data_IF_940849436025
#
_entry.id   IF_940849436025
#
_cell.length_a   1.000
_cell.length_b   1.000
_cell.length_c   1.000
_cell.angle_alpha   90.00
_cell.angle_beta   90.00
_cell.angle_gamma   90.00
#
_symmetry.space_group_name_H-M   'P 1'
#
loop_
_entity.id
_entity.type
_entity.pdbx_description
1 polymer ?
#
# COMPACT_ATOMS: atom_id res chain seq x y z
N UNK A 1 -11.62 -18.60 20.46
CA UNK A 1 -11.67 -18.91 18.65
C UNK A 1 -12.68 -17.19 18.05
N UNK A 2 -11.44 -16.95 17.31
CA UNK A 2 -11.12 -15.55 16.45
C UNK A 2 -12.21 -15.84 14.72
N UNK A 3 -13.40 -16.23 15.28
CA UNK A 3 -14.04 -15.23 13.68
C UNK A 3 -13.97 -16.79 12.33
N UNK A 4 -13.32 -18.09 12.73
CA UNK A 4 -13.13 -18.89 11.85
C UNK A 4 -14.40 -19.25 10.55
N UNK A 5 -15.58 -18.80 11.57
CA UNK A 5 -17.10 -18.70 10.19
C UNK A 5 -16.80 -17.45 9.42
N UNK A 6 -15.98 -16.40 9.72
CA UNK A 6 -15.76 -15.68 8.18
C UNK A 6 -15.31 -15.80 7.03
N UNK A 7 -14.28 -17.10 7.11
CA UNK A 7 -13.86 -17.66 5.54
C UNK A 7 -14.99 -18.65 4.47
N UNK A 8 -15.92 -18.69 4.96
CA UNK A 8 -16.44 -19.79 4.07
C UNK A 8 -16.77 -19.41 3.12
N UNK A 9 -17.19 -18.26 2.27
CA UNK A 9 -17.77 -17.85 0.62
C UNK A 9 -17.20 -17.20 -0.10
N UNK A 10 -17.17 -15.57 0.44
CA UNK A 10 -16.58 -14.47 0.20
C UNK A 10 -15.54 -13.74 0.67
N UNK A 11 -14.32 -14.42 2.02
CA UNK A 11 -13.24 -14.45 2.21
C UNK A 11 -12.34 -15.06 2.25
N UNK A 12 -11.43 -14.78 1.63
CA UNK A 12 -10.07 -15.71 1.84
C UNK A 12 -9.22 -15.21 2.92
N UNK A 13 -8.75 -16.18 3.61
CA UNK A 13 -8.08 -15.97 5.09
C UNK A 13 -6.62 -15.62 4.61
N UNK A 14 -5.76 -16.69 3.36
CA UNK A 14 -4.16 -16.13 3.32
C UNK A 14 -3.93 -14.90 2.35
N UNK A 15 -5.08 -14.24 2.10
CA UNK A 15 -4.86 -12.68 1.23
C UNK A 15 -5.52 -11.58 2.65
N UNK A 16 -5.93 -12.40 3.68
CA UNK A 16 -5.90 -11.78 4.50
C UNK A 16 -4.47 -11.83 5.92
N UNK A 17 -4.09 -12.84 5.65
CA UNK A 17 -2.87 -13.32 6.30
C UNK A 17 -1.83 -12.70 5.66
N UNK A 18 -1.47 -12.57 4.18
CA UNK A 18 -0.68 -11.48 3.49
C UNK A 18 -0.65 -10.11 3.80
N UNK A 19 -1.93 -9.97 3.70
CA UNK A 19 -2.07 -8.09 4.12
C UNK A 19 -1.32 -8.00 5.63
N UNK A 20 -2.31 -9.17 6.66
CA UNK A 20 -2.21 -8.65 8.01
C UNK A 20 -0.33 -8.65 8.31
N UNK A 21 0.12 -9.78 7.94
CA UNK A 21 2.11 -9.80 7.67
C UNK A 21 2.75 -8.02 7.17
N UNK A 22 2.28 -8.09 5.79
CA UNK A 22 2.88 -6.62 5.36
C UNK A 22 2.25 -5.39 6.38
N UNK A 23 0.95 -5.32 6.98
CA UNK A 23 0.78 -4.18 8.06
C UNK A 23 1.62 -4.30 8.96
N UNK A 24 2.18 -5.37 9.91
CA UNK A 24 2.83 -5.68 10.82
C UNK A 24 4.03 -4.83 10.45
N UNK A 25 5.00 -5.53 9.02
CA UNK A 25 6.36 -5.19 9.10
C UNK A 25 6.02 -3.66 8.29
N UNK A 26 4.66 -2.57 8.16
CA UNK A 26 5.18 -1.48 8.01
C UNK A 26 4.95 -0.76 9.33
N UNK A 27 4.74 -1.43 10.42
CA UNK A 27 4.33 -1.15 11.72
C UNK A 27 5.97 -0.70 12.14
N UNK A 28 6.73 -2.02 12.08
CA UNK A 28 8.38 -2.17 12.56
C UNK A 28 8.98 -1.00 11.52
N UNK A 29 8.63 -1.05 9.44
CA UNK A 29 9.46 -0.28 9.03
C UNK A 29 9.05 0.99 9.53
N UNK A 30 8.46 1.61 9.78
CA UNK A 30 8.16 3.17 10.11
C UNK A 30 8.65 3.73 11.44
N UNK A 31 8.15 2.40 12.45
CA UNK A 31 8.89 2.92 13.73
C UNK A 31 10.03 2.96 13.68
N UNK A 32 11.24 2.25 13.05
CA UNK A 32 12.36 2.41 12.64
C UNK A 32 12.97 3.51 11.39
N UNK A 33 11.84 3.96 10.67
CA UNK A 33 11.92 5.20 9.89
C UNK A 33 12.16 6.46 11.08
N UNK A 34 10.79 6.65 12.02
CA UNK A 34 10.66 7.33 13.30
C UNK A 34 12.26 7.89 13.59
N UNK A 35 12.65 6.72 14.48
CA UNK A 35 13.84 6.94 15.05
C UNK A 35 14.66 7.14 14.35
N UNK A 36 14.75 6.97 12.63
CA UNK A 36 15.86 7.60 12.10
C UNK A 36 15.81 9.10 11.67
N UNK A 37 14.51 9.64 11.92
CA UNK A 37 14.02 10.97 11.48
C UNK A 37 13.89 11.52 12.70
N UNK A 38 13.86 11.32 13.62
CA UNK A 38 13.59 12.19 14.84
C UNK A 38 14.71 11.89 15.97
N UNK A 39 15.35 10.40 16.07
CA UNK A 39 16.54 10.63 17.19
C UNK A 39 17.92 9.94 15.96
N UNK A 40 17.99 10.63 14.47
CA UNK A 40 19.11 10.31 13.95
C UNK A 40 19.77 8.62 14.41
N UNK A 41 18.85 7.67 14.50
CA UNK A 41 19.08 6.18 14.71
C UNK A 41 19.68 6.21 13.14
N UNK A 42 20.87 5.45 13.30
CA UNK A 42 22.18 4.76 11.57
C UNK A 42 22.29 3.40 11.56
N UNK A 43 21.49 2.39 12.60
CA UNK A 43 22.18 1.43 12.10
C UNK A 43 21.47 0.84 10.98
N UNK A 44 22.07 -0.02 10.28
CA UNK A 44 21.90 -1.44 9.37
C UNK A 44 20.95 -0.74 8.39
N UNK A 45 21.43 0.54 8.00
CA UNK A 45 20.39 1.52 7.37
C UNK A 45 19.98 0.43 5.38
N UNK A 46 21.07 -0.03 5.11
CA UNK A 46 20.15 -0.91 3.82
C UNK A 46 19.50 -2.03 4.46
N UNK A 47 19.50 -3.11 5.32
CA UNK A 47 18.80 -3.91 5.83
C UNK A 47 17.16 -3.06 6.20
N UNK A 48 17.03 -2.62 6.89
CA UNK A 48 15.66 -1.34 7.14
C UNK A 48 15.17 -0.85 5.79
N UNK A 49 16.04 -0.17 4.61
CA UNK A 49 15.66 0.17 3.71
C UNK A 49 15.07 -0.79 2.35
N UNK A 50 15.77 -1.85 2.90
CA UNK A 50 15.55 -3.81 1.81
C UNK A 50 14.17 -3.77 2.58
N UNK A 51 14.20 -3.96 3.96
CA UNK A 51 12.74 -4.11 4.57
C UNK A 51 11.58 -3.75 4.00
N UNK A 52 11.68 -1.99 4.02
CA UNK A 52 10.79 -1.34 3.74
C UNK A 52 10.34 -1.41 2.34
N UNK A 53 11.17 -1.53 1.80
CA UNK A 53 10.55 -1.57 0.18
C UNK A 53 10.04 -3.31 -0.15
N UNK A 54 10.67 -4.30 0.32
CA UNK A 54 10.23 -5.58 0.83
C UNK A 54 8.45 -5.37 1.28
N UNK A 55 8.30 -4.82 2.23
CA UNK A 55 7.03 -4.91 3.07
C UNK A 55 5.77 -3.85 2.25
N UNK A 56 6.22 -2.80 1.32
CA UNK A 56 5.67 -1.99 0.39
C UNK A 56 5.16 -2.43 -0.33
N UNK A 57 6.04 -3.46 -1.26
CA UNK A 57 6.19 -4.27 -2.47
C UNK A 57 5.21 -5.43 -2.46
N UNK A 58 5.08 -6.00 -1.03
CA UNK A 58 3.96 -7.09 -0.36
C UNK A 58 2.63 -6.14 -0.52
N UNK A 59 2.41 -5.36 0.13
CA UNK A 59 1.37 -4.31 0.26
C UNK A 59 0.54 -3.94 -0.92
N UNK A 60 1.77 -3.55 -1.71
CA UNK A 60 0.95 -3.35 -3.18
C UNK A 60 0.61 -4.44 -4.08
N UNK A 61 1.40 -5.20 -3.59
CA UNK A 61 1.05 -6.56 -4.84
C UNK A 61 -0.44 -7.02 -4.13
N UNK A 62 -0.22 -7.38 -2.88
CA UNK A 62 -1.54 -7.73 -1.93
C UNK A 62 -2.84 -6.62 -2.61
N UNK A 63 -2.31 -5.61 -2.75
CA UNK A 63 -4.00 -4.63 -2.99
C UNK A 63 -4.08 -5.07 -4.72
N UNK A 64 -3.49 -5.46 -5.35
CA UNK A 64 -3.32 -5.73 -6.74
C UNK A 64 -4.49 -6.96 -6.35
N UNK A 65 -3.81 -7.53 -6.26
CA UNK A 65 -4.42 -9.36 -6.41
C UNK A 65 -6.39 -8.98 -5.45
N UNK A 66 -6.40 -8.45 -4.77
CA UNK A 66 -7.38 -8.22 -3.71
C UNK A 66 -8.26 -7.31 -4.82
N UNK A 67 -8.09 -6.19 -5.88
CA UNK A 67 -8.11 -5.36 -6.40
C UNK A 67 -9.15 -6.45 -7.60
N UNK A 68 -8.25 -7.41 -8.29
CA UNK A 68 -8.66 -8.78 -9.06
C UNK A 68 -9.95 -9.01 -8.61
N UNK A 69 -9.95 -9.58 -7.17
CA UNK A 69 -10.83 -10.55 -6.56
C UNK A 69 -12.08 -9.84 -6.73
N UNK A 70 -12.01 -8.73 -6.30
CA UNK A 70 -13.40 -7.50 -5.80
C UNK A 70 -13.87 -7.43 -7.39
N UNK A 71 -12.93 -7.28 -8.44
CA UNK A 71 -13.54 -6.40 -9.71
C UNK A 71 -13.96 -7.89 -10.44
N UNK A 72 -13.89 -8.97 -10.26
CA UNK A 72 -14.19 -10.22 -11.01
C UNK A 72 -15.50 -10.21 -10.26
N UNK A 73 -15.73 -10.13 -9.15
CA UNK A 73 -17.10 -10.52 -8.41
C UNK A 73 -17.91 -9.26 -8.55
N UNK A 74 -17.50 -8.16 -8.87
CA UNK A 74 -18.70 -7.26 -9.17
C UNK A 74 -19.53 -7.25 -10.85
N UNK A 75 -17.93 -7.48 -11.04
CA UNK A 75 -18.82 -7.22 -12.93
C UNK A 75 -19.95 -8.43 -13.06
N UNK A 76 -19.41 -9.73 -12.18
CA UNK A 76 -20.80 -11.03 -12.48
C UNK A 76 -21.69 -10.23 -11.75
N UNK A 77 -22.06 -9.63 -10.83
CA UNK A 77 -23.42 -8.94 -10.10
C UNK A 77 -23.77 -7.69 -10.58
N UNK A 78 -22.99 -6.93 -11.53
CA UNK A 78 -23.15 -5.71 -12.05
C UNK A 78 -22.18 -5.25 -13.24
N UNK A 79 -22.65 -5.53 -14.59
CA UNK A 79 -21.82 -5.17 -15.31
C UNK A 79 -20.93 -4.07 -15.58
N UNK A 80 -21.65 -3.08 -14.89
CA UNK A 80 -20.64 -1.35 -14.46
C UNK A 80 -20.60 -1.38 -13.31
N UNK A 81 -19.26 -1.70 -12.52
CA UNK A 81 -19.28 -1.35 -11.29
C UNK A 81 -18.72 -0.20 -10.71
N UNK A 82 -18.36 0.98 -11.78
CA UNK A 82 -17.51 1.85 -11.64
C UNK A 82 -18.05 2.92 -10.51
N UNK A 83 -18.89 3.00 -9.71
CA UNK A 83 -19.14 3.89 -8.94
C UNK A 83 -18.71 3.16 -7.57
N UNK A 84 -18.48 1.44 -7.75
CA UNK A 84 -18.00 1.40 -6.49
C UNK A 84 -16.43 1.37 -6.02
N UNK A 85 -15.46 1.58 -7.58
CA UNK A 85 -14.52 1.90 -7.58
C UNK A 85 -14.11 3.33 -7.71
N UNK A 86 -14.74 4.27 -8.19
CA UNK A 86 -15.10 5.56 -7.66
C UNK A 86 -15.08 5.87 -6.19
N UNK A 87 -16.07 5.47 -5.33
CA UNK A 87 -15.80 5.40 -4.11
C UNK A 87 -14.73 5.25 -3.36
N UNK A 88 -14.55 4.15 -4.10
CA UNK A 88 -13.08 3.78 -3.36
C UNK A 88 -12.05 4.43 -3.71
N UNK A 89 -11.58 5.38 -5.17
CA UNK A 89 -10.67 6.15 -5.04
C UNK A 89 -11.13 7.19 -4.08
N UNK A 90 -12.07 7.97 -3.92
CA UNK A 90 -12.21 8.98 -3.15
C UNK A 90 -12.24 8.96 -1.78
N UNK A 91 -12.15 7.82 -1.02
CA UNK A 91 -12.16 7.38 -0.06
C UNK A 91 -10.67 7.51 0.49
N UNK A 92 -9.68 6.54 -0.12
CA UNK A 92 -8.55 6.44 -0.19
C UNK A 92 -7.67 8.02 -0.41
N UNK A 93 -7.95 8.63 -1.49
CA UNK A 93 -7.20 9.76 -1.93
C UNK A 93 -7.57 10.39 -1.26
N UNK A 94 -8.87 10.71 -0.92
CA UNK A 94 -9.50 11.57 0.04
C UNK A 94 -8.63 11.57 1.65
N UNK A 95 -8.16 10.41 2.28
CA UNK A 95 -7.68 10.17 3.21
C UNK A 95 -5.99 10.50 3.01
N UNK A 96 -5.90 10.24 1.69
CA UNK A 96 -3.84 10.69 1.11
C UNK A 96 -3.80 12.01 1.54
N UNK A 97 -4.97 13.18 0.73
CA UNK A 97 -5.12 14.79 0.84
C UNK A 97 -4.34 14.86 2.37
N UNK A 98 -6.02 14.36 3.31
CA UNK A 98 -5.85 14.44 4.97
C UNK A 98 -4.50 14.51 5.10
N UNK A 99 -3.80 13.33 5.27
CA UNK A 99 -2.48 13.00 5.30
C UNK A 99 -1.42 14.09 4.78
N UNK A 100 -1.39 14.10 4.05
CA UNK A 100 -0.57 15.83 2.77
C UNK A 100 -0.87 16.67 4.13
N UNK A 101 -2.13 17.26 4.00
CA UNK A 101 -2.38 18.70 5.08
C UNK A 101 -2.10 18.56 6.45
N UNK A 102 -1.83 16.95 7.31
CA UNK A 102 -1.37 17.03 8.35
C UNK A 102 0.23 17.36 8.37
N UNK A 103 0.96 16.33 7.20
CA UNK A 103 2.34 16.45 7.43
C UNK A 103 2.78 17.53 7.15
N UNK A 104 1.88 18.62 6.33
CA UNK A 104 2.35 20.15 5.94
C UNK A 104 2.82 20.56 7.42
N UNK A 105 1.64 20.43 8.01
CA UNK A 105 0.99 21.23 9.00
C UNK A 105 1.90 20.98 10.13
N UNK A 106 2.25 19.69 10.33
CA UNK A 106 3.33 19.25 11.56
C UNK A 106 4.32 18.67 11.61
N UNK A 107 4.59 18.76 10.34
CA UNK A 107 6.41 18.87 9.97
C UNK A 107 7.24 19.52 9.20
N UNK A 108 8.12 20.17 9.88
CA UNK A 108 9.33 21.10 8.88
C UNK A 108 9.72 20.74 7.58
N UNK A 109 9.65 19.20 7.73
CA UNK A 109 10.52 18.64 6.23
C UNK A 109 9.28 17.29 6.04
N UNK A 110 9.63 16.76 4.94
CA UNK A 110 8.91 15.34 4.65
C UNK A 110 7.67 15.01 4.76
N UNK A 111 7.04 16.46 4.31
CA UNK A 111 5.79 16.33 3.82
C UNK A 111 5.05 15.32 2.89
N UNK A 112 4.33 14.61 2.91
CA UNK A 112 3.72 13.47 2.23
C UNK A 112 2.88 14.30 0.44
N UNK A 113 3.20 14.31 -0.25
CA UNK A 113 2.78 15.00 -1.60
C UNK A 113 2.20 13.92 -2.10
N UNK A 114 2.63 12.44 -2.22
CA UNK A 114 2.06 11.29 -3.02
C UNK A 114 2.43 10.28 -2.32
N UNK A 115 2.11 9.66 -1.16
CA UNK A 115 2.14 8.04 -0.52
C UNK A 115 1.13 7.36 -0.41
N UNK A 116 0.99 6.13 -0.11
CA UNK A 116 0.45 5.07 -0.55
C UNK A 116 -0.85 4.99 -0.83
N UNK A 117 -1.47 6.08 -0.13
CA UNK A 117 -3.24 5.71 -0.11
C UNK A 117 -3.83 6.88 -1.85
N UNK A 118 -3.05 7.61 -1.55
CA UNK A 118 -3.08 8.74 -3.54
C UNK A 118 -2.72 7.56 -4.53
N UNK A 119 -1.87 6.61 -3.92
CA UNK A 119 -1.59 5.64 -5.08
C UNK A 119 -2.35 4.56 -4.93
N UNK A 120 -2.65 4.19 -4.16
CA UNK A 120 -3.70 3.21 -4.26
C UNK A 120 -4.98 3.55 -4.59
N UNK A 121 -5.21 4.51 -4.31
CA UNK A 121 -6.57 5.50 -5.09
C UNK A 121 -6.50 5.50 -6.48
N UNK A 122 -5.41 5.96 -6.87
CA UNK A 122 -5.33 6.91 -8.40
C UNK A 122 -4.95 4.81 -9.15
N UNK A 123 -4.34 3.93 -8.71
CA UNK A 123 -4.51 2.91 -9.14
C UNK A 123 -5.58 1.68 -9.29
N UNK A 124 -6.77 2.18 -8.28
CA UNK A 124 -7.69 1.44 -8.38
C UNK A 124 -8.72 1.75 -9.49
N UNK A 125 -8.77 2.75 -9.93
CA UNK A 125 -9.06 3.36 -11.03
C UNK A 125 -8.12 2.96 -12.12
N UNK A 126 -6.87 3.34 -12.38
CA UNK A 126 -6.04 2.88 -13.65
C UNK A 126 -5.70 1.31 -14.20
N UNK A 127 -6.63 0.92 -12.81
CA UNK A 127 -6.12 -0.91 -12.70
C UNK A 127 -7.93 -1.52 -13.59
N UNK A 128 -8.78 -0.86 -14.31
CA UNK A 128 -10.04 -1.02 -14.36
C UNK A 128 -9.87 -1.52 -16.07
N UNK A 129 -9.14 -0.62 -16.99
CA UNK A 129 -8.66 -0.92 -18.07
C UNK A 129 -8.23 -2.34 -18.44
N UNK A 130 -7.21 -2.53 -17.65
CA UNK A 130 -6.50 -3.49 -17.17
C UNK A 130 -6.65 -5.02 -16.81
N UNK A 131 -7.87 -5.24 -16.50
CA UNK A 131 -8.78 -6.39 -16.13
C UNK A 131 -9.00 -7.04 -16.97
N UNK A 132 -9.10 -6.51 -18.39
CA UNK A 132 -9.63 -7.38 -19.56
C UNK A 132 -8.27 -8.26 -20.30
N UNK A 133 -6.69 -8.20 -19.60
CA UNK A 133 -5.55 -8.60 -19.81
C UNK A 133 -5.58 -9.83 -18.85
N UNK A 134 -6.11 -10.12 -17.56
CA UNK A 134 -5.90 -11.48 -17.41
C UNK A 134 -4.54 -11.69 -16.71
N UNK A 135 -3.50 -12.67 -17.52
CA UNK A 135 -1.87 -12.74 -16.96
C UNK A 135 -1.00 -12.03 -17.76
N UNK A 136 -1.81 -11.55 -18.87
CA UNK A 136 -0.99 -10.62 -19.87
C UNK A 136 -0.73 -9.33 -19.50
N UNK A 137 -1.35 -8.83 -18.06
CA UNK A 137 -0.77 -7.96 -17.22
C UNK A 137 0.97 -7.69 -16.81
N UNK A 138 1.26 -9.13 -17.03
CA UNK A 138 2.64 -9.30 -16.56
C UNK A 138 3.69 -8.51 -17.89
N UNK A 139 3.05 -8.19 -19.16
CA UNK A 139 3.54 -7.28 -19.88
C UNK A 139 3.58 -5.75 -19.61
N UNK A 140 2.55 -5.29 -19.26
CA UNK A 140 2.60 -3.99 -18.38
C UNK A 140 3.04 -4.02 -17.34
N UNK A 141 3.57 -4.90 -16.55
CA UNK A 141 3.64 -4.59 -15.21
C UNK A 141 5.49 -4.31 -15.47
N UNK A 142 5.75 -5.39 -16.33
CA UNK A 142 7.22 -4.92 -16.94
C UNK A 142 7.78 -4.12 -17.83
N UNK A 143 6.78 -3.29 -18.08
CA UNK A 143 6.65 -1.99 -18.91
C UNK A 143 6.96 -0.84 -17.36
N UNK A 144 6.07 -0.82 -16.86
CA UNK A 144 5.87 0.03 -15.47
C UNK A 144 7.24 0.03 -14.67
N UNK A 145 7.99 -1.26 -14.47
CA UNK A 145 9.51 -1.66 -13.89
C UNK A 145 10.10 -1.35 -14.42
N UNK A 146 10.58 -1.32 -15.84
CA UNK A 146 11.58 -1.20 -16.58
C UNK A 146 11.59 0.91 -16.62
N UNK A 147 10.05 1.12 -17.13
CA UNK A 147 10.11 2.75 -17.59
C UNK A 147 10.33 3.65 -16.26
N UNK A 148 10.61 2.66 -14.94
CA UNK A 148 10.89 3.70 -13.41
C UNK A 148 12.55 3.87 -13.95
N UNK A 149 13.45 3.23 -14.83
CA UNK A 149 14.95 3.56 -14.69
C UNK A 149 15.31 4.55 -15.51
N UNK A 150 13.81 5.00 -16.66
CA UNK A 150 13.92 6.29 -17.35
C UNK A 150 13.05 7.49 -16.75
N UNK A 151 12.04 7.24 -16.48
CA UNK A 151 11.14 8.16 -15.44
C UNK A 151 12.49 9.12 -13.99
N UNK A 152 13.04 8.14 -13.14
CA UNK A 152 13.92 8.13 -12.69
C UNK A 152 14.82 9.29 -12.35
N UNK A 153 15.51 9.24 -13.94
CA UNK A 153 16.51 10.33 -14.41
C UNK A 153 16.21 11.66 -15.28
N UNK A 154 14.46 11.56 -15.04
CA UNK A 154 14.03 12.57 -15.44
C UNK A 154 13.68 14.19 -13.89
N UNK A 155 14.50 15.33 -13.81
CA UNK A 155 14.10 16.30 -13.12
C UNK A 155 13.03 17.56 -13.86
N UNK A 156 12.23 17.80 -12.69
CA UNK A 156 11.29 18.69 -12.88
C UNK A 156 11.06 19.16 -12.26
N UNK A 157 11.40 20.75 -11.98
CA UNK A 157 10.76 22.10 -11.18
C UNK A 157 9.57 21.66 -10.75
N UNK A 158 8.54 20.77 -10.59
CA UNK A 158 7.12 21.02 -10.60
C UNK A 158 6.67 19.83 -9.48
N UNK A 159 6.27 19.87 -8.76
CA UNK A 159 5.31 18.73 -7.93
C UNK A 159 4.31 18.72 -8.87
N UNK A 160 3.49 18.72 -9.81
CA UNK A 160 2.65 18.08 -10.47
C UNK A 160 2.77 16.49 -11.30
N UNK A 161 4.18 16.46 -11.35
CA UNK A 161 4.62 15.27 -12.05
C UNK A 161 4.89 14.26 -11.14
N UNK A 162 4.89 14.37 -9.69
CA UNK A 162 5.60 13.14 -8.70
C UNK A 162 5.04 12.18 -8.99
N UNK A 163 3.27 12.37 -9.33
CA UNK A 163 2.05 10.94 -9.32
C UNK A 163 2.87 9.95 -10.14
N UNK A 164 3.77 10.44 -11.59
CA UNK A 164 4.47 9.51 -12.43
C UNK A 164 5.54 9.11 -12.29
N UNK A 165 6.16 9.96 -11.03
CA UNK A 165 7.66 9.24 -10.79
C UNK A 165 9.13 10.50 -11.00
N UNK A 166 8.18 11.77 -12.03
CA UNK A 166 9.09 12.95 -12.08
C UNK A 166 9.34 13.58 -10.45
N UNK A 167 10.77 13.77 -10.17
CA UNK A 167 10.71 14.65 -8.70
C UNK A 167 11.70 15.66 -9.34
N UNK A 168 11.54 16.92 -8.42
CA UNK A 168 12.41 18.39 -7.90
C UNK A 168 14.13 17.62 -7.56
N UNK A 169 14.51 18.54 -8.28
CA UNK A 169 16.69 17.58 -7.96
C UNK A 169 16.39 17.16 -6.61
N UNK A 170 15.87 17.99 -5.59
CA UNK A 170 15.71 17.94 -3.98
C UNK A 170 14.63 17.55 -3.43
N UNK A 171 14.27 16.18 -4.09
CA UNK A 171 12.92 16.25 -3.32
C UNK A 171 13.05 15.06 -2.19
N UNK A 172 12.62 15.85 -0.93
CA UNK A 172 12.52 14.48 0.18
C UNK A 172 10.98 14.51 0.40
N UNK A 173 10.26 13.21 1.13
CA UNK A 173 9.07 13.19 1.55
C UNK A 173 9.13 11.70 2.25
N UNK A 174 8.67 11.82 3.21
CA UNK A 174 8.73 10.82 4.32
C UNK A 174 8.00 8.90 3.22
N UNK A 175 7.07 9.31 2.68
CA UNK A 175 6.18 8.73 1.89
C UNK A 175 6.25 8.62 0.46
N UNK A 176 6.37 7.76 -0.74
CA UNK A 176 6.25 7.94 -1.99
C UNK A 176 5.91 7.21 -2.51
N UNK A 177 5.06 6.74 -3.31
CA UNK A 177 4.62 6.02 -4.18
C UNK A 177 4.22 6.17 -5.78
N UNK A 178 4.99 6.38 -6.33
CA UNK A 178 4.86 6.82 -7.89
C UNK A 178 4.06 5.87 -8.54
N UNK A 179 3.59 5.68 -9.80
CA UNK A 179 3.26 5.14 -10.67
C UNK A 179 3.94 4.13 -11.10
N UNK A 180 5.04 4.89 -11.62
CA UNK A 180 6.73 3.98 -12.12
C UNK A 180 7.41 4.04 -10.71
N UNK A 181 7.66 2.69 -10.16
CA UNK A 181 7.29 1.44 -10.50
C UNK A 181 5.80 0.64 -10.00
N UNK A 182 5.57 1.39 -8.96
CA UNK A 182 4.71 0.76 -8.08
C UNK A 182 3.69 0.02 -8.87
N UNK A 183 2.65 0.96 -9.71
CA UNK A 183 1.80 -0.10 -10.22
C UNK A 183 1.83 -0.67 -11.45
N UNK A 184 3.33 -1.13 -12.07
CA UNK A 184 3.84 -2.40 -11.99
C UNK A 184 3.51 -3.41 -11.02
N UNK A 185 4.11 -3.51 -9.70
CA UNK A 185 4.23 -4.24 -8.41
C UNK A 185 2.58 -4.52 -8.82
N UNK A 186 1.77 -3.39 -8.72
CA UNK A 186 -0.21 -3.85 -8.33
C UNK A 186 0.01 -4.50 -9.51
N UNK A 187 0.06 -4.49 -11.12
CA UNK A 187 -0.44 -5.29 -11.90
C UNK A 187 0.24 -6.82 -11.93
N UNK A 188 1.01 -6.95 -11.24
CA UNK A 188 1.68 -8.66 -11.08
C UNK A 188 0.81 -9.17 -9.48
N UNK A 189 0.20 -8.43 -9.16
CA UNK A 189 -0.51 -8.98 -8.19
C UNK A 189 -1.96 -9.18 -8.82
N UNK A 190 -2.59 -8.19 -9.93
CA UNK A 190 -3.73 -8.39 -10.61
C UNK A 190 -3.20 -9.96 -11.86
N UNK A 191 -2.28 -10.19 -11.97
CA UNK A 191 -2.01 -11.06 -12.89
C UNK A 191 -1.71 -12.62 -11.97
N UNK A 192 -1.03 -12.00 -10.67
CA UNK A 192 -1.39 -14.02 -9.93
C UNK A 192 -2.55 -13.93 -9.64
N UNK A 193 -3.46 -13.21 -9.15
CA UNK A 193 -4.81 -12.46 -8.84
C UNK A 193 -5.87 -13.53 -10.26
N UNK A 194 -5.21 -13.22 -11.40
CA UNK A 194 -6.29 -13.68 -12.20
C UNK A 194 -5.94 -15.29 -12.62
N UNK A 195 -4.49 -16.21 -12.65
CA UNK A 195 -3.98 -16.98 -12.35
C UNK A 195 -4.86 -17.77 -11.48
N UNK A 196 -5.15 -17.14 -9.83
CA UNK A 196 -4.88 -18.60 -8.61
C UNK A 196 -6.30 -18.28 -8.65
N UNK A 197 -7.15 -16.99 -8.90
CA UNK A 197 -8.55 -16.68 -8.29
C UNK A 197 -9.11 -16.24 -9.51
N UNK A 198 -9.70 -17.07 -10.69
CA UNK A 198 -9.86 -16.69 -11.73
C UNK A 198 -11.76 -16.29 -11.70
N UNK A 199 -12.40 -15.27 -12.30
CA UNK A 199 -13.43 -14.73 -11.56
C UNK A 199 -13.77 -14.75 -10.00
N UNK A 200 -12.94 -14.48 -9.39
CA UNK A 200 -12.67 -13.71 -8.35
C UNK A 200 -12.79 -15.21 -7.13
N UNK A 201 -12.92 -16.41 -7.88
CA UNK A 201 -12.72 -17.57 -6.85
C UNK A 201 -11.87 -18.50 -7.29
N UNK A 202 -10.97 -18.77 -6.27
CA UNK A 202 -10.20 -19.75 -5.37
C UNK A 202 -9.99 -20.94 -6.11
N UNK A 203 -8.60 -21.38 -7.01
CA UNK A 203 -8.76 -22.72 -7.84
C UNK A 203 -8.01 -23.58 -7.11
N UNK A 204 -7.55 -23.32 -5.51
CA UNK A 204 -6.68 -24.10 -4.47
C UNK A 204 -7.13 -24.56 -3.41
N UNK A 205 -7.36 -25.97 -2.78
CA UNK A 205 -8.14 -26.26 -1.61
C UNK A 205 -7.00 -25.68 -0.35
N UNK A 206 -7.44 -24.57 0.44
CA UNK A 206 -6.61 -24.27 1.71
C UNK A 206 -7.68 -24.37 2.56
N UNK A 207 -7.14 -25.29 3.99
CA UNK A 207 -7.97 -25.58 5.00
C UNK A 207 -6.94 -24.28 6.10
N UNK A 208 -8.25 -23.93 7.06
CA UNK A 208 -7.85 -22.51 7.70
C UNK A 208 -6.84 -23.23 8.97
N UNK A 209 -5.73 -23.09 9.00
CA UNK A 209 -4.96 -22.91 10.30
C UNK A 209 -5.36 -22.48 11.47
N UNK A 210 -6.10 -23.14 12.12
CA UNK A 210 -6.59 -22.82 13.61
C UNK A 210 -5.51 -22.55 14.77
N UNK A 211 -4.65 -21.43 14.33
CA UNK A 211 -3.94 -21.40 15.04
C UNK A 211 -3.85 -19.75 15.72
N UNK A 212 -3.49 -19.99 16.75
CA UNK A 212 -3.64 -18.25 17.09
C UNK A 212 -2.99 -17.13 16.87
N UNK A 213 -1.77 -17.62 16.47
CA UNK A 213 -1.03 -16.77 15.90
C UNK A 213 -1.73 -16.03 14.08
N UNK A 214 -1.98 -17.41 13.29
CA UNK A 214 -2.39 -17.27 12.49
C UNK A 214 -4.01 -16.31 12.37
N UNK A 215 -4.64 -16.21 13.22
CA UNK A 215 -5.47 -15.74 13.53
C UNK A 215 -5.68 -13.90 14.06
N UNK A 216 -4.48 -13.82 14.74
CA UNK A 216 -4.02 -12.61 14.84
C UNK A 216 -3.50 -12.02 13.70
N UNK A 217 -2.94 -12.60 12.74
CA UNK A 217 -2.37 -11.87 11.78
C UNK A 217 -3.74 -11.78 10.47
N UNK A 218 -4.35 -12.58 10.46
CA UNK A 218 -5.52 -12.49 9.87
C UNK A 218 -6.17 -11.26 10.19
N UNK A 219 -7.04 -11.05 11.54
CA UNK A 219 -7.81 -10.07 12.22
C UNK A 219 -6.90 -8.51 11.97
N UNK A 220 -5.43 -8.76 11.67
CA UNK A 220 -4.62 -7.40 11.39
C UNK A 220 -4.74 -7.11 10.31
N UNK A 221 -5.09 -8.14 9.41
CA UNK A 221 -5.50 -7.82 7.72
C UNK A 221 -6.98 -7.14 7.16
N UNK A 222 -7.83 -7.75 8.34
CA UNK A 222 -9.15 -7.72 8.20
C UNK A 222 -8.73 -5.43 8.25
N UNK A 223 -8.73 -5.30 9.50
CA UNK A 223 -8.50 -3.96 9.32
C UNK A 223 -7.10 -3.10 8.98
N UNK A 224 -6.31 -3.60 8.10
CA UNK A 224 -5.34 -3.13 7.51
C UNK A 224 -5.29 -1.10 7.44
N UNK A 225 -6.55 -1.13 6.82
CA UNK A 225 -6.64 0.38 6.70
C UNK A 225 -6.76 1.46 8.18
N UNK A 226 -7.58 0.68 8.81
CA UNK A 226 -8.05 1.46 10.68
C UNK A 226 -5.92 1.38 11.23
N UNK A 227 -5.71 0.03 11.51
CA UNK A 227 -4.26 0.05 11.75
C UNK A 227 -3.33 1.16 10.82
N UNK A 228 -3.69 1.12 9.83
CA UNK A 228 -2.60 2.24 8.77
C UNK A 228 -2.32 3.80 9.20
N UNK A 229 -4.42 4.13 9.66
CA UNK A 229 -4.50 5.30 9.85
C UNK A 229 -3.67 5.91 11.17
N UNK A 230 -3.92 4.66 11.93
CA UNK A 230 -3.70 5.04 13.35
C UNK A 230 -2.43 4.92 13.95
N UNK A 231 -1.77 3.69 13.34
CA UNK A 231 -0.12 3.47 13.32
C UNK A 231 0.85 4.95 13.33
N UNK A 232 0.72 5.51 13.08
CA UNK A 232 1.80 6.97 12.75
C UNK A 232 1.55 7.59 13.83
N UNK A 233 0.41 8.45 14.17
CA UNK A 233 -0.20 9.17 15.32
C UNK A 233 0.31 8.66 16.34
N UNK A 234 0.05 7.30 16.49
CA UNK A 234 0.39 6.90 17.93
C UNK A 234 1.98 6.48 17.96
N UNK A 235 2.87 5.81 17.23
CA UNK A 235 4.04 5.85 17.03
C UNK A 235 5.15 6.99 17.21
N UNK A 236 4.34 8.10 16.88
CA UNK A 236 4.98 9.55 16.94
C UNK A 236 4.73 10.31 18.27
N UNK A 237 3.00 10.17 18.66
CA UNK A 237 2.74 10.12 20.57
C UNK A 237 3.86 9.76 21.65
N UNK A 238 3.72 8.56 21.29
CA UNK A 238 5.12 7.57 21.96
C UNK A 238 6.09 7.56 22.37
N UNK A 239 6.88 8.62 21.30
CA UNK A 239 8.08 9.01 20.71
C UNK A 239 7.96 10.34 21.69
N UNK A 240 7.06 11.46 21.17
CA UNK A 240 6.49 12.72 22.38
C UNK A 240 6.55 12.45 23.65
N UNK A 241 5.76 11.38 24.13
CA UNK A 241 5.67 11.26 25.70
C UNK A 241 7.43 10.81 26.21
N UNK A 242 8.35 10.16 25.52
CA UNK A 242 8.93 9.68 25.92
C UNK A 242 10.22 10.68 26.23
N UNK A 243 10.53 11.19 24.79
CA UNK A 243 11.65 11.92 24.64
C UNK A 243 11.07 13.72 24.47
N UNK A 244 10.24 14.10 24.68
CA UNK A 244 9.42 15.56 24.86
C UNK A 244 9.19 16.33 23.65
N UNK A 245 10.13 16.91 23.11
CA UNK A 245 10.26 17.38 21.93
C UNK A 245 11.18 16.23 20.74
N UNK A 246 10.58 16.27 19.43
CA UNK A 246 11.29 15.70 18.24
C UNK A 246 11.78 16.42 17.60
N UNK A 247 12.96 16.96 16.98
CA UNK A 247 13.55 17.59 16.41
C UNK A 247 13.06 17.46 14.84
N UNK A 248 12.39 18.39 13.75
CA UNK A 248 12.01 18.09 13.10
C UNK A 248 10.18 18.29 12.92
N UNK A 249 9.56 18.45 14.25
CA UNK A 249 8.27 18.52 14.64
C UNK A 249 8.36 20.21 14.83
N UNK A 250 7.04 20.51 14.50
CA UNK A 250 6.58 21.82 14.17
C UNK A 250 6.01 22.17 15.58
N UNK A 251 5.97 21.71 16.34
CA UNK A 251 5.19 21.69 17.25
C UNK A 251 5.73 22.19 18.71
#
# INVERSE_FOLDING_TARGET
MFNSQIYSSRRFWEVDFVRGLGIIMMVISNFITDLQYFLNYSEHQMFWRIFAYTTASIFVFISGLSFWISYSRSIKKNPRPYKKYLKRFAKLFGLGILITITTKVLLSSGTIYFGVLHFLGVASLLAIPFYRFREKNIFFAVFFLLGSLIVSRITVNSLLLLPIGITPSEFFTLDYFPIFPWFGVYLLGMTIGSLLYPDGTRRFSLNFPKMMPVEFICLAGRHTLKIYLVHQPVLVGLLLLIYGSLPNLSL
#
